data_IF_883767277685
#
_entry.id   IF_883767277685
#
_cell.length_a   1.000
_cell.length_b   1.000
_cell.length_c   1.000
_cell.angle_alpha   90.00
_cell.angle_beta   90.00
_cell.angle_gamma   90.00
#
_symmetry.space_group_name_H-M   'P 1'
#
loop_
_entity.id
_entity.type
_entity.pdbx_description
1 polymer ?
#
# COMPACT_ATOMS: atom_id res chain seq x y z
N UNK A 1 -5.32 -35.22 -14.12
CA UNK A 1 -6.55 -36.34 -14.23
C UNK A 1 -6.73 -36.74 -15.44
N UNK A 2 -6.70 -35.93 -16.57
CA UNK A 2 -7.69 -36.08 -17.36
C UNK A 2 -6.73 -37.02 -18.46
N UNK A 3 -5.24 -36.70 -18.65
CA UNK A 3 -4.19 -37.12 -19.02
C UNK A 3 -3.67 -38.91 -18.87
N UNK A 4 -4.20 -39.35 -17.02
CA UNK A 4 -4.19 -40.36 -16.65
C UNK A 4 -4.92 -41.20 -17.24
N UNK A 5 -6.62 -40.77 -16.95
CA UNK A 5 -7.57 -41.39 -17.68
C UNK A 5 -7.21 -41.73 -19.27
N UNK A 6 -6.78 -40.58 -19.98
CA UNK A 6 -6.79 -41.38 -21.31
C UNK A 6 -5.94 -42.36 -21.66
N UNK A 7 -4.35 -42.53 -20.72
CA UNK A 7 -3.50 -43.08 -21.20
C UNK A 7 -4.06 -44.92 -20.30
N UNK A 8 -4.98 -44.61 -19.09
CA UNK A 8 -5.07 -46.10 -18.60
C UNK A 8 -6.33 -46.56 -19.99
N UNK A 9 -7.35 -45.67 -20.82
CA UNK A 9 -8.14 -46.14 -21.54
C UNK A 9 -7.21 -46.67 -23.10
N UNK A 10 -6.32 -46.20 -23.37
CA UNK A 10 -5.42 -46.41 -24.63
C UNK A 10 -4.56 -47.96 -24.23
N UNK A 11 -4.54 -48.03 -22.89
CA UNK A 11 -3.81 -49.21 -22.75
C UNK A 11 -4.66 -50.44 -22.30
N UNK A 12 -5.92 -50.55 -21.95
CA UNK A 12 -7.38 -51.25 -22.37
C UNK A 12 -7.53 -51.31 -23.43
N UNK A 13 -7.56 -50.76 -24.61
CA UNK A 13 -8.02 -50.36 -25.91
C UNK A 13 -6.67 -51.36 -26.89
N UNK A 14 -5.23 -51.14 -26.54
CA UNK A 14 -4.30 -51.57 -27.04
C UNK A 14 -4.93 -53.62 -26.38
N UNK A 15 -4.63 -53.71 -25.35
CA UNK A 15 -4.48 -55.17 -24.46
C UNK A 15 -6.02 -55.75 -25.16
N UNK A 16 -6.84 -55.06 -25.47
CA UNK A 16 -8.04 -55.63 -26.23
C UNK A 16 -7.42 -56.34 -27.96
N UNK A 17 -7.33 -55.23 -28.34
CA UNK A 17 -6.55 -55.06 -29.31
C UNK A 17 -5.79 -56.45 -29.74
N UNK A 18 -4.50 -56.45 -28.62
CA UNK A 18 -3.68 -57.91 -28.68
C UNK A 18 -4.22 -59.12 -28.57
N UNK A 19 -5.61 -59.20 -27.60
CA UNK A 19 -6.21 -60.19 -27.02
C UNK A 19 -7.52 -60.77 -28.33
N UNK A 20 -7.93 -60.73 -29.14
CA UNK A 20 -8.43 -60.51 -30.50
C UNK A 20 -7.90 -60.46 -31.40
N UNK A 21 -6.80 -60.69 -31.56
CA UNK A 21 -5.78 -60.83 -33.10
C UNK A 21 -5.11 -62.03 -32.80
N UNK A 22 -4.96 -62.95 -31.96
CA UNK A 22 -4.66 -64.42 -31.99
C UNK A 22 -5.70 -65.44 -33.03
N UNK A 23 -6.71 -64.98 -33.01
CA UNK A 23 -7.89 -66.05 -33.98
C UNK A 23 -7.94 -65.66 -35.60
N UNK A 24 -7.00 -64.52 -36.21
CA UNK A 24 -7.45 -64.26 -37.49
C UNK A 24 -6.07 -63.72 -38.72
N UNK A 25 -5.51 -65.00 -39.49
CA UNK A 25 -4.68 -64.43 -40.14
C UNK A 25 -4.89 -63.59 -41.31
N UNK A 26 -4.24 -62.45 -41.39
CA UNK A 26 -3.96 -61.21 -42.40
C UNK A 26 -4.38 -60.24 -41.85
N UNK A 27 -5.27 -59.28 -41.06
CA UNK A 27 -5.43 -58.31 -40.47
C UNK A 27 -4.77 -57.53 -39.41
N UNK A 28 -3.69 -58.55 -39.26
CA UNK A 28 -2.83 -58.86 -37.70
C UNK A 28 -1.76 -57.69 -38.20
N UNK A 29 -0.92 -57.21 -39.03
CA UNK A 29 -0.30 -56.45 -39.25
C UNK A 29 -0.43 -54.83 -39.05
N UNK A 30 -1.40 -54.75 -39.91
CA UNK A 30 -1.85 -53.17 -39.93
C UNK A 30 -2.21 -52.82 -38.38
N UNK A 31 -2.93 -53.32 -37.49
CA UNK A 31 -2.91 -53.16 -36.04
C UNK A 31 -2.31 -52.74 -34.77
N UNK A 32 -1.36 -53.90 -35.58
CA UNK A 32 0.37 -53.41 -35.20
C UNK A 32 1.04 -52.37 -35.41
N UNK A 33 1.16 -52.22 -36.24
CA UNK A 33 1.78 -51.19 -36.83
C UNK A 33 0.84 -49.74 -36.36
N UNK A 34 -0.09 -49.34 -36.40
CA UNK A 34 -1.12 -48.58 -35.96
C UNK A 34 -0.41 -48.43 -34.26
N UNK A 35 -0.80 -49.21 -33.92
CA UNK A 35 -0.55 -49.07 -32.40
C UNK A 35 0.76 -48.62 -31.85
N UNK A 36 1.81 -49.82 -32.27
CA UNK A 36 3.15 -48.74 -32.41
C UNK A 36 3.09 -47.32 -32.99
N UNK A 37 2.56 -47.12 -33.94
CA UNK A 37 3.02 -46.02 -34.49
C UNK A 37 2.33 -44.60 -33.48
N UNK A 38 1.24 -44.77 -32.62
CA UNK A 38 0.23 -44.12 -31.85
C UNK A 38 0.93 -44.28 -30.54
N UNK A 39 2.03 -45.19 -30.39
CA UNK A 39 2.44 -45.35 -28.98
C UNK A 39 3.93 -44.43 -28.50
N UNK A 40 4.16 -44.58 -30.13
CA UNK A 40 5.60 -44.02 -30.58
C UNK A 40 5.30 -42.41 -30.46
N UNK A 41 4.14 -41.71 -31.34
CA UNK A 41 3.56 -40.42 -30.83
C UNK A 41 3.39 -39.85 -29.50
N UNK A 42 2.04 -40.63 -29.12
CA UNK A 42 1.83 -40.09 -27.74
C UNK A 42 2.92 -40.08 -26.22
N UNK A 43 3.97 -41.24 -26.54
CA UNK A 43 4.73 -41.22 -25.44
C UNK A 43 5.65 -39.33 -25.45
N UNK A 44 6.12 -39.25 -26.87
CA UNK A 44 6.76 -37.79 -26.77
C UNK A 44 5.80 -37.07 -26.50
N UNK A 45 4.42 -36.96 -26.88
CA UNK A 45 3.58 -35.70 -26.58
C UNK A 45 3.08 -35.32 -25.07
N UNK A 46 3.26 -35.96 -24.38
CA UNK A 46 3.31 -36.40 -22.83
C UNK A 46 3.99 -36.07 -22.06
N UNK A 47 5.59 -36.56 -22.69
CA UNK A 47 6.61 -35.77 -22.39
C UNK A 47 7.23 -34.67 -22.35
N UNK A 48 6.78 -33.68 -23.34
CA UNK A 48 6.69 -32.54 -23.98
C UNK A 48 5.43 -31.70 -22.80
N UNK A 49 4.39 -32.19 -22.59
CA UNK A 49 3.28 -31.54 -21.91
C UNK A 49 3.79 -31.74 -20.16
N UNK A 50 4.70 -32.40 -19.69
CA UNK A 50 4.98 -32.94 -18.13
C UNK A 50 6.01 -31.74 -18.30
N UNK A 51 7.10 -31.52 -18.99
CA UNK A 51 7.71 -31.00 -19.29
C UNK A 51 7.70 -28.98 -19.96
N UNK A 52 6.61 -29.34 -20.07
CA UNK A 52 6.16 -27.67 -20.49
C UNK A 52 5.28 -26.83 -19.51
N UNK A 53 4.86 -27.93 -17.75
CA UNK A 53 3.86 -27.45 -17.45
C UNK A 53 5.05 -27.31 -16.34
N UNK A 54 5.94 -28.15 -16.23
CA UNK A 54 7.21 -28.20 -15.30
C UNK A 54 8.00 -26.58 -15.43
N UNK A 55 8.44 -26.64 -16.48
CA UNK A 55 8.90 -25.15 -16.87
C UNK A 55 8.22 -24.14 -16.65
N UNK A 56 6.81 -24.06 -16.93
CA UNK A 56 5.97 -23.17 -16.74
C UNK A 56 6.13 -22.65 -14.96
N UNK A 57 5.57 -23.81 -14.02
CA UNK A 57 5.73 -23.69 -12.86
C UNK A 57 6.88 -23.02 -12.25
N UNK A 58 7.99 -23.69 -12.90
CA UNK A 58 9.20 -23.28 -12.57
C UNK A 58 9.90 -21.55 -13.01
N UNK A 59 9.62 -21.53 -14.02
CA UNK A 59 9.48 -20.18 -14.63
C UNK A 59 8.14 -18.98 -13.85
N UNK A 60 7.09 -19.47 -13.86
CA UNK A 60 6.18 -18.57 -12.81
C UNK A 60 7.01 -18.29 -11.60
N UNK A 61 7.01 -19.28 -10.44
CA UNK A 61 7.94 -18.98 -9.09
C UNK A 61 8.92 -18.28 -9.18
N UNK A 62 9.82 -18.61 -9.94
CA UNK A 62 11.33 -18.13 -9.70
C UNK A 62 11.38 -16.72 -9.94
N UNK A 63 10.00 -16.12 -11.18
CA UNK A 63 9.93 -14.57 -11.82
C UNK A 63 9.20 -13.88 -11.08
N UNK A 64 7.84 -14.75 -10.84
CA UNK A 64 7.06 -13.54 -9.68
C UNK A 64 6.95 -13.39 -8.72
N UNK A 65 7.63 -13.96 -7.95
CA UNK A 65 7.58 -14.33 -6.40
C UNK A 65 9.05 -13.01 -6.46
N UNK A 66 10.04 -13.04 -6.74
CA UNK A 66 10.94 -11.76 -6.96
C UNK A 66 10.54 -10.73 -7.38
N UNK A 67 10.01 -10.74 -8.21
CA UNK A 67 9.56 -9.11 -8.42
C UNK A 67 8.42 -8.58 -8.20
N UNK A 68 7.25 -9.37 -7.91
CA UNK A 68 6.53 -8.92 -7.25
C UNK A 68 7.10 -8.47 -5.67
N UNK A 69 7.83 -9.12 -5.26
CA UNK A 69 8.05 -8.81 -3.57
C UNK A 69 8.95 -7.53 -3.55
N UNK A 70 9.81 -7.93 -4.26
CA UNK A 70 11.14 -6.41 -4.55
C UNK A 70 9.76 -5.11 -5.19
N UNK A 71 8.55 -5.28 -6.03
CA UNK A 71 7.95 -4.42 -6.26
C UNK A 71 6.82 -3.86 -4.98
N UNK A 72 6.42 -5.11 -4.45
CA UNK A 72 5.62 -4.38 -3.22
C UNK A 72 6.25 -3.76 -1.90
N UNK A 73 7.88 -4.43 -1.89
CA UNK A 73 8.61 -3.89 -1.12
C UNK A 73 9.31 -2.43 -1.22
N UNK A 74 9.64 -1.92 -2.21
CA UNK A 74 9.82 -0.81 -3.03
C UNK A 74 8.73 0.18 -2.72
N UNK A 75 7.57 -0.34 -3.03
CA UNK A 75 6.60 0.78 -2.66
C UNK A 75 6.30 0.81 -1.30
N UNK A 76 6.36 -0.10 -0.33
CA UNK A 76 6.17 0.11 0.93
C UNK A 76 6.90 1.20 1.50
N UNK A 77 8.47 0.69 1.11
CA UNK A 77 9.75 1.75 1.03
C UNK A 77 9.30 3.21 1.02
N UNK A 78 8.96 3.26 -0.12
CA UNK A 78 8.14 5.06 -0.90
C UNK A 78 7.66 5.20 0.17
N UNK A 79 6.53 4.76 0.25
CA UNK A 79 5.16 5.47 1.01
C UNK A 79 5.47 5.63 2.34
N UNK A 80 6.47 4.75 2.77
CA UNK A 80 6.33 4.93 4.45
C UNK A 80 7.56 6.11 4.60
N UNK A 81 8.47 6.46 3.44
CA UNK A 81 9.70 7.42 3.47
C UNK A 81 8.78 9.11 3.18
N UNK A 82 8.20 9.22 2.28
CA UNK A 82 6.42 10.13 1.54
C UNK A 82 6.33 10.44 3.08
N UNK A 83 5.61 9.45 3.87
CA UNK A 83 4.60 9.60 5.13
C UNK A 83 5.65 10.26 6.10
N UNK A 84 6.99 9.78 6.21
CA UNK A 84 8.25 10.12 7.10
C UNK A 84 8.68 11.54 6.71
N UNK A 85 8.30 11.90 5.41
CA UNK A 85 8.56 13.57 4.46
C UNK A 85 8.00 14.55 5.39
N UNK A 86 6.70 13.54 4.63
CA UNK A 86 5.58 14.65 5.03
C UNK A 86 5.47 15.42 6.72
N UNK A 87 5.83 13.99 7.67
CA UNK A 87 5.65 14.63 8.94
C UNK A 87 6.92 15.20 9.37
N UNK A 88 7.75 15.23 8.70
CA UNK A 88 9.27 16.44 8.72
C UNK A 88 8.79 17.18 8.46
N UNK A 89 7.96 17.59 7.43
CA UNK A 89 7.99 18.93 6.60
C UNK A 89 6.58 19.74 7.89
N UNK A 90 5.37 18.70 8.34
CA UNK A 90 4.96 19.51 9.27
C UNK A 90 5.55 19.94 10.21
N UNK A 91 6.36 19.50 10.98
CA UNK A 91 6.92 19.85 12.05
C UNK A 91 7.98 20.51 12.48
N UNK A 92 8.57 20.87 11.02
CA UNK A 92 8.85 22.33 10.44
C UNK A 92 8.43 23.17 10.56
N UNK A 93 7.61 23.53 9.30
CA UNK A 93 6.72 24.42 8.89
C UNK A 93 6.14 25.03 10.54
N UNK A 94 5.27 24.08 11.50
CA UNK A 94 5.04 24.51 12.68
C UNK A 94 5.99 25.70 13.50
N UNK A 95 7.42 24.99 13.56
CA UNK A 95 7.96 25.99 14.34
C UNK A 95 8.52 27.53 13.33
N UNK A 96 8.11 27.29 12.49
CA UNK A 96 8.39 28.71 11.90
C UNK A 96 6.96 29.31 11.69
N UNK A 97 5.67 28.72 11.88
CA UNK A 97 4.38 29.67 12.01
C UNK A 97 4.34 30.24 13.11
N UNK A 98 4.74 29.31 14.58
CA UNK A 98 4.71 29.42 15.53
C UNK A 98 5.55 30.72 15.51
N UNK A 99 6.90 30.79 15.14
CA UNK A 99 7.76 31.81 15.50
C UNK A 99 7.36 33.75 15.06
N UNK A 100 6.54 33.50 13.42
CA UNK A 100 5.93 34.17 12.89
C UNK A 100 4.82 34.45 13.64
N UNK A 101 4.18 33.84 14.38
CA UNK A 101 2.64 34.14 15.10
C UNK A 101 3.11 34.99 16.35
N UNK A 102 4.11 34.61 17.26
CA UNK A 102 4.73 35.35 18.19
C UNK A 102 5.91 36.38 18.04
N UNK A 103 6.36 37.03 16.74
CA UNK A 103 6.81 38.33 16.57
C UNK A 103 5.62 39.09 15.76
N UNK A 104 4.31 38.50 15.47
CA UNK A 104 3.26 38.82 15.36
C UNK A 104 2.14 39.48 15.78
N UNK A 105 2.44 39.27 17.37
CA UNK A 105 1.88 38.69 17.96
C UNK A 105 1.12 40.15 18.71
N UNK A 106 1.64 41.29 19.20
CA UNK A 106 1.54 42.62 19.02
C UNK A 106 0.48 43.42 17.89
N UNK A 107 0.48 42.99 16.47
CA UNK A 107 -0.04 43.51 15.30
C UNK A 107 -1.47 41.90 15.65
N UNK A 108 -1.64 41.75 16.05
CA UNK A 108 -2.61 40.12 15.68
C UNK A 108 -3.90 40.90 16.75
N UNK A 109 -3.11 41.10 18.30
CA UNK A 109 -4.19 41.90 19.00
C UNK A 109 -5.56 41.43 19.26
N UNK A 110 -5.82 39.62 19.09
CA UNK A 110 -6.83 39.26 19.16
C UNK A 110 -8.29 39.44 18.35
N UNK A 111 -7.18 40.18 17.06
CA UNK A 111 -8.62 40.53 16.12
C UNK A 111 -8.77 38.99 14.92
N UNK A 112 -9.83 38.39 15.35
CA UNK A 112 -10.32 37.48 14.30
C UNK A 112 -10.17 37.42 13.20
N UNK A 113 -10.11 38.70 12.50
CA UNK A 113 -9.87 38.69 10.75
C UNK A 113 -8.37 38.79 10.74
N UNK A 114 -7.74 39.70 11.35
CA UNK A 114 -6.52 39.45 11.40
C UNK A 114 -5.40 38.11 11.36
N UNK A 115 -5.83 37.59 12.00
CA UNK A 115 -5.81 35.56 12.40
C UNK A 115 -6.25 34.84 11.21
N UNK A 116 -7.00 35.45 10.91
CA UNK A 116 -7.38 34.70 9.97
C UNK A 116 -7.12 35.03 8.82
N UNK A 117 -6.76 36.25 8.50
CA UNK A 117 -5.67 36.66 7.31
C UNK A 117 -4.56 36.13 7.34
N UNK A 118 -3.74 36.28 8.39
CA UNK A 118 -2.57 35.61 8.61
C UNK A 118 -2.32 34.13 8.47
N UNK A 119 -3.33 33.69 9.24
CA UNK A 119 -3.41 32.31 8.81
C UNK A 119 -3.32 31.53 7.09
N UNK A 120 -4.38 32.43 6.52
CA UNK A 120 -4.75 32.03 4.76
C UNK A 120 -2.94 32.31 4.38
N UNK A 121 -2.57 33.34 4.81
CA UNK A 121 -1.29 33.48 4.31
C UNK A 121 0.00 32.96 4.47
N UNK A 122 0.02 31.69 5.55
CA UNK A 122 0.88 30.66 5.97
C UNK A 122 0.24 29.83 5.67
N UNK A 123 -0.54 29.27 5.18
CA UNK A 123 -1.18 28.49 4.49
C UNK A 123 -0.77 28.25 3.21
N UNK A 124 -0.55 29.47 2.48
CA UNK A 124 0.07 29.72 0.78
C UNK A 124 1.07 29.35 0.72
N UNK A 125 1.84 30.01 1.72
CA UNK A 125 3.38 30.17 1.75
C UNK A 125 4.16 28.63 1.99
N UNK A 126 3.75 28.21 2.78
CA UNK A 126 4.22 26.57 3.54
C UNK A 126 3.46 25.53 2.95
N UNK A 127 2.51 26.05 2.46
CA UNK A 127 1.70 24.87 1.22
C UNK A 127 1.04 23.90 2.66
N UNK A 128 0.71 24.14 3.69
CA UNK A 128 0.06 23.69 4.68
C UNK A 128 -1.44 23.51 4.84
N UNK A 129 -2.35 22.78 4.90
CA UNK A 129 -3.69 22.45 4.64
C UNK A 129 -4.28 23.41 5.64
N UNK A 130 -4.37 22.60 6.97
CA UNK A 130 -5.41 23.36 7.78
C UNK A 130 -4.22 23.96 8.70
N UNK A 131 -4.76 24.81 9.42
CA UNK A 131 -4.07 25.74 10.50
C UNK A 131 -4.84 26.10 11.46
N UNK A 132 -4.56 25.91 12.67
CA UNK A 132 -5.67 25.84 13.17
C UNK A 132 -4.81 26.44 14.97
N UNK A 133 -5.47 27.71 15.43
CA UNK A 133 -4.98 28.23 16.95
C UNK A 133 -6.10 27.29 18.19
N UNK A 134 -5.71 27.11 18.92
CA UNK A 134 -6.54 26.37 20.24
C UNK A 134 -6.12 26.80 21.48
N UNK A 135 -6.85 26.66 22.44
CA UNK A 135 -6.70 27.17 24.04
C UNK A 135 -6.06 25.98 24.46
N UNK A 136 -6.10 25.84 26.30
CA UNK A 136 -6.04 24.71 26.76
C UNK A 136 -6.74 23.88 26.70
N UNK A 137 -8.18 24.18 26.60
CA UNK A 137 -8.91 23.33 26.38
C UNK A 137 -9.89 22.73 24.88
N UNK A 138 -8.49 22.64 24.56
CA UNK A 138 -8.64 22.43 22.98
C UNK A 138 -9.69 22.97 22.09
N UNK A 139 -10.07 24.22 22.60
CA UNK A 139 -11.27 24.68 21.75
C UNK A 139 -10.97 25.27 20.99
N UNK A 140 -11.39 25.05 19.70
CA UNK A 140 -10.71 26.40 18.48
C UNK A 140 -11.21 27.73 18.34
N UNK A 141 -9.95 28.56 18.21
CA UNK A 141 -10.05 30.18 18.56
C UNK A 141 -10.09 30.76 17.07
N UNK A 142 -8.95 30.34 16.73
CA UNK A 142 -8.89 30.73 14.97
C UNK A 142 -8.45 29.60 14.04
N UNK A 143 -8.48 30.08 13.01
CA UNK A 143 -8.43 28.82 11.74
C UNK A 143 -8.41 29.73 10.49
N UNK A 144 -7.80 28.76 9.65
CA UNK A 144 -7.67 29.09 8.34
C UNK A 144 -8.80 28.18 7.56
N UNK A 145 -9.56 27.51 8.04
CA UNK A 145 -11.08 26.76 7.14
C UNK A 145 -12.13 27.62 7.21
N UNK A 146 -13.03 27.36 6.16
CA UNK A 146 -13.98 28.35 6.22
C UNK A 146 -15.22 27.45 7.21
N UNK A 147 -14.95 25.90 6.92
CA UNK A 147 -16.31 25.59 8.03
C UNK A 147 -15.56 24.55 9.54
N UNK A 148 -16.13 25.50 10.41
CA UNK A 148 -15.53 25.19 11.82
C UNK A 148 -15.66 23.85 12.05
N UNK A 149 -16.86 23.01 11.59
CA UNK A 149 -17.41 22.07 11.88
C UNK A 149 -16.95 20.81 11.39
N UNK A 150 -15.45 21.37 10.85
CA UNK A 150 -14.38 19.96 10.12
C UNK A 150 -13.11 19.88 11.49
N UNK A 151 -12.97 20.93 12.36
CA UNK A 151 -12.46 20.65 13.11
C UNK A 151 -12.32 19.63 13.83
N UNK A 152 -11.12 18.63 14.30
CA UNK A 152 -10.88 17.46 15.04
C UNK A 152 -9.91 18.00 16.11
N UNK A 153 -10.47 18.09 17.38
CA UNK A 153 -9.37 18.01 18.37
C UNK A 153 -8.21 17.21 18.98
N UNK A 154 -7.59 17.77 18.89
CA UNK A 154 -5.74 16.60 19.24
C UNK A 154 -6.11 15.49 20.19
N UNK A 155 -5.74 14.89 20.38
CA UNK A 155 -5.87 13.32 21.30
C UNK A 155 -5.54 13.60 22.72
N UNK A 156 -6.09 13.31 23.55
CA UNK A 156 -6.05 13.30 24.91
C UNK A 156 -4.24 13.08 25.22
N UNK A 157 -3.99 13.99 26.34
CA UNK A 157 -2.27 13.84 26.49
C UNK A 157 -1.24 14.81 25.41
N UNK A 158 -2.08 15.04 24.65
CA UNK A 158 -0.84 15.78 23.21
C UNK A 158 -0.78 16.91 23.57
N UNK A 159 -1.23 17.98 24.55
CA UNK A 159 -1.08 19.28 25.22
C UNK A 159 -0.11 19.16 26.65
N UNK A 160 -0.45 17.82 26.99
CA UNK A 160 0.07 18.03 28.53
C UNK A 160 1.88 17.61 27.87
N UNK A 161 1.87 16.93 27.11
CA UNK A 161 3.28 16.61 26.32
C UNK A 161 4.23 17.33 25.79
N UNK A 162 3.32 18.53 25.06
CA UNK A 162 4.14 19.86 24.71
C UNK A 162 4.15 20.55 25.65
N UNK A 163 3.07 20.71 26.62
CA UNK A 163 3.77 22.00 28.04
C UNK A 163 4.92 21.22 28.71
N UNK A 164 5.12 19.89 28.77
CA UNK A 164 5.88 19.26 29.53
C UNK A 164 7.43 19.53 29.02
N UNK A 165 7.72 19.08 27.57
CA UNK A 165 8.54 19.03 26.46
C UNK A 165 9.20 20.51 26.19
N UNK A 166 7.88 21.33 25.81
CA UNK A 166 8.06 22.73 24.96
C UNK A 166 8.92 22.47 23.65
N UNK A 167 8.47 21.52 23.15
CA UNK A 167 8.85 21.03 21.69
C UNK A 167 7.72 20.63 20.61
N UNK A 168 7.71 20.94 19.58
CA UNK A 168 6.78 20.36 18.42
C UNK A 168 6.78 18.74 18.58
N UNK A 169 4.99 18.35 18.89
CA UNK A 169 5.10 17.24 19.10
C UNK A 169 4.28 16.78 17.61
N UNK A 170 4.80 15.46 17.49
CA UNK A 170 3.88 14.99 15.74
C UNK A 170 2.64 14.42 16.69
N UNK A 171 1.34 14.58 15.38
CA UNK A 171 0.18 13.77 15.64
C UNK A 171 -0.25 12.87 14.72
N UNK A 172 -0.12 11.29 14.77
CA UNK A 172 -0.59 10.71 13.25
C UNK A 172 -1.46 9.99 13.57
N UNK A 173 -2.93 10.62 12.93
CA UNK A 173 -4.29 10.35 12.72
C UNK A 173 -4.26 9.32 11.79
N UNK A 174 -3.93 8.02 12.26
CA UNK A 174 -4.07 6.94 11.14
C UNK A 174 -5.06 6.75 10.80
N UNK A 175 -6.28 6.45 11.36
CA UNK A 175 -7.61 5.82 10.38
C UNK A 175 -7.97 7.72 9.67
N UNK A 176 -7.34 8.71 9.39
CA UNK A 176 -7.81 9.71 8.79
C UNK A 176 -6.81 9.83 7.76
N UNK A 177 -5.48 9.28 7.57
CA UNK A 177 -4.63 10.05 7.02
C UNK A 177 -3.90 10.87 7.25
N UNK A 178 -3.83 11.67 8.48
CA UNK A 178 -4.02 12.77 8.70
C UNK A 178 -2.30 12.89 9.47
N UNK A 179 -1.47 13.84 8.83
CA UNK A 179 -0.20 14.01 9.76
C UNK A 179 -0.26 15.55 10.28
N UNK A 180 -0.40 15.54 11.34
CA UNK A 180 -0.13 16.88 12.42
C UNK A 180 1.05 17.34 13.16
N UNK A 181 1.02 18.14 13.44
CA UNK A 181 1.89 18.66 14.41
C UNK A 181 1.05 19.50 15.31
N UNK A 182 1.61 19.42 16.80
CA UNK A 182 1.25 20.45 17.70
C UNK A 182 2.39 21.56 18.64
N UNK A 183 2.29 22.68 19.04
CA UNK A 183 3.36 23.30 19.86
C UNK A 183 2.70 24.47 20.39
N UNK A 184 3.07 24.66 21.26
CA UNK A 184 2.50 25.86 22.50
C UNK A 184 3.32 27.42 21.77
N UNK A 185 2.65 28.42 21.46
CA UNK A 185 2.88 29.91 21.76
C UNK A 185 3.54 30.55 22.42
N UNK A 186 5.00 30.50 22.51
CA UNK A 186 5.20 31.39 23.47
C UNK A 186 4.84 32.85 24.29
N UNK A 187 4.57 33.71 22.96
CA UNK A 187 3.68 35.05 23.31
C UNK A 187 2.32 34.74 24.12
N UNK A 188 1.97 33.59 24.17
CA UNK A 188 0.43 33.35 24.45
C UNK A 188 0.47 31.89 25.84
N UNK A 189 0.28 32.19 27.41
CA UNK A 189 0.39 31.62 27.75
C UNK A 189 -0.10 29.99 27.85
N UNK A 190 -1.71 30.25 26.88
CA UNK A 190 -2.49 29.11 27.24
C UNK A 190 -3.21 28.89 25.31
N UNK A 191 -2.14 29.18 24.48
CA UNK A 191 -2.49 29.42 23.00
C UNK A 191 -1.46 28.12 22.46
N UNK A 192 -2.12 27.43 21.80
CA UNK A 192 -1.50 26.13 20.50
C UNK A 192 -1.20 25.90 19.18
N UNK A 193 -0.43 26.16 18.54
CA UNK A 193 -0.89 25.86 16.82
C UNK A 193 -0.81 24.26 16.48
#
# INVERSE_FOLDING_TARGET
ILLFLLFIFIYFEIKKSIKNDIDKDGLTSNKKYITYFSLFTLIPSILISIFSLFLFSFALEKYFDKKVTTVVYNSYELAKSYVQEVQNKVKSEIVLIAFDINKSAKFLDDNEKSYIRFLKTQKLIREIDEIHIIDIDKKLLFTNIKDRSKYSPPVRGALELVIEDDRPLKIINAPENISAAIIRLQAFKDRFL
#
